data_IF_495793724029
#
_entry.id   IF_495793724029
#
_cell.length_a   1.000
_cell.length_b   1.000
_cell.length_c   1.000
_cell.angle_alpha   90.00
_cell.angle_beta   90.00
_cell.angle_gamma   90.00
#
_symmetry.space_group_name_H-M   'P 1'
#
loop_
_entity.id
_entity.type
_entity.pdbx_description
1 polymer ?
#
# COMPACT_ATOMS: atom_id res chain seq x y z
N UNK A 1 -1.56 -11.02 -54.24
CA UNK A 1 -1.31 -11.43 -52.83
C UNK A 1 -2.60 -10.89 -52.33
N UNK A 2 -3.50 -11.93 -52.12
CA UNK A 2 -4.86 -11.81 -51.24
C UNK A 2 -4.55 -11.79 -49.24
N UNK A 3 -4.74 -10.85 -49.23
CA UNK A 3 -4.27 -10.79 -47.41
C UNK A 3 -5.62 -11.12 -46.73
N UNK A 4 -6.56 -11.67 -47.06
CA UNK A 4 -7.70 -11.95 -46.17
C UNK A 4 -8.01 -13.33 -45.52
N UNK A 5 -7.42 -14.61 -45.83
CA UNK A 5 -8.42 -15.64 -44.79
C UNK A 5 -7.26 -16.16 -44.50
N UNK A 6 -6.71 -15.76 -42.93
CA UNK A 6 -6.85 -16.15 -42.29
C UNK A 6 -7.39 -16.46 -40.89
N UNK A 7 -7.57 -18.23 -41.00
CA UNK A 7 -8.30 -18.85 -40.23
C UNK A 7 -8.44 -18.81 -38.70
N UNK A 8 -7.51 -17.99 -38.25
CA UNK A 8 -7.95 -18.15 -37.15
C UNK A 8 -8.87 -17.18 -36.14
N UNK A 9 -9.26 -17.92 -35.27
CA UNK A 9 -10.78 -17.05 -34.75
C UNK A 9 -10.44 -15.89 -34.01
N UNK A 10 -9.46 -15.38 -33.84
CA UNK A 10 -8.95 -14.11 -33.26
C UNK A 10 -8.92 -12.68 -34.74
N UNK A 11 -8.93 -13.98 -35.54
CA UNK A 11 -9.32 -13.02 -37.22
C UNK A 11 -10.53 -12.44 -37.65
N UNK A 12 -11.62 -13.11 -37.13
CA UNK A 12 -12.73 -13.04 -37.61
C UNK A 12 -13.71 -11.94 -36.62
N UNK A 13 -13.80 -10.66 -37.81
CA UNK A 13 -14.59 -9.46 -37.37
C UNK A 13 -15.42 -9.67 -36.53
N UNK A 14 -15.53 -9.00 -35.20
CA UNK A 14 -16.79 -9.30 -34.62
C UNK A 14 -18.45 -8.52 -35.33
N UNK A 15 -18.84 -9.73 -35.18
CA UNK A 15 -20.42 -9.49 -35.79
C UNK A 15 -20.84 -8.41 -35.13
N UNK A 16 -21.81 -7.25 -36.44
CA UNK A 16 -22.40 -6.01 -35.69
C UNK A 16 -22.73 -6.33 -34.60
N UNK A 17 -23.76 -7.27 -33.82
CA UNK A 17 -24.36 -7.74 -32.86
C UNK A 17 -23.31 -7.69 -31.83
N UNK A 18 -21.85 -8.47 -31.97
CA UNK A 18 -21.06 -8.75 -30.37
C UNK A 18 -20.73 -6.72 -30.50
N UNK A 19 -20.41 -6.25 -31.37
CA UNK A 19 -20.20 -4.81 -31.52
C UNK A 19 -21.13 -3.91 -30.77
N UNK A 20 -22.40 -4.00 -31.01
CA UNK A 20 -23.57 -3.52 -30.27
C UNK A 20 -23.94 -4.04 -29.14
N UNK A 21 -23.76 -5.15 -28.79
CA UNK A 21 -23.42 -5.68 -27.22
C UNK A 21 -22.38 -5.01 -26.06
N UNK A 22 -21.36 -5.29 -26.91
CA UNK A 22 -20.05 -4.36 -26.04
C UNK A 22 -20.35 -2.76 -25.79
N UNK A 23 -20.74 -2.38 -26.96
CA UNK A 23 -21.64 -0.68 -26.93
C UNK A 23 -22.58 -0.58 -26.03
N UNK A 24 -24.06 -1.29 -25.77
CA UNK A 24 -24.60 -1.82 -24.68
C UNK A 24 -24.28 -2.16 -23.30
N UNK A 25 -23.18 -2.96 -23.21
CA UNK A 25 -22.62 -3.10 -22.01
C UNK A 25 -21.71 -1.57 -21.08
N UNK A 26 -21.18 -1.34 -21.73
CA UNK A 26 -20.35 0.14 -22.09
C UNK A 26 -21.68 1.29 -21.54
N UNK A 27 -22.71 1.19 -22.11
CA UNK A 27 -23.36 1.95 -22.00
C UNK A 27 -24.24 2.31 -20.97
N UNK A 28 -24.49 0.79 -20.75
CA UNK A 28 -25.25 0.18 -19.22
C UNK A 28 -24.59 1.00 -17.75
N UNK A 29 -23.27 0.67 -18.28
CA UNK A 29 -21.84 0.97 -17.05
C UNK A 29 -21.62 2.18 -16.93
N UNK A 30 -22.25 3.29 -18.20
CA UNK A 30 -22.05 4.43 -17.71
C UNK A 30 -22.61 4.88 -17.05
N UNK A 31 -23.58 4.53 -17.19
CA UNK A 31 -25.91 5.31 -16.78
C UNK A 31 -25.36 4.41 -15.33
N UNK A 32 -24.91 3.52 -15.00
CA UNK A 32 -24.66 2.84 -13.36
C UNK A 32 -23.29 3.78 -13.13
N UNK A 33 -22.57 4.58 -13.76
CA UNK A 33 -21.89 5.11 -13.01
C UNK A 33 -22.02 6.50 -12.92
N UNK A 34 -23.22 7.06 -13.64
CA UNK A 34 -24.21 8.29 -13.13
C UNK A 34 -24.65 8.40 -12.54
N UNK A 35 -25.54 7.45 -12.27
CA UNK A 35 -26.59 7.14 -10.68
C UNK A 35 -26.01 6.78 -9.64
N UNK A 36 -24.76 6.53 -9.59
CA UNK A 36 -24.18 6.24 -8.46
C UNK A 36 -24.01 7.66 -7.34
N UNK A 37 -24.55 7.57 -6.31
CA UNK A 37 -24.22 8.27 -5.22
C UNK A 37 -22.97 9.30 -5.07
N UNK A 38 -22.80 10.61 -6.02
CA UNK A 38 -21.79 11.06 -5.28
C UNK A 38 -21.31 10.75 -4.15
N UNK A 39 -20.01 10.34 -3.52
CA UNK A 39 -19.33 10.44 -2.47
C UNK A 39 -18.99 11.45 -2.39
N UNK A 40 -19.26 12.07 -1.61
CA UNK A 40 -18.63 13.49 -1.08
C UNK A 40 -17.30 13.33 -0.66
N UNK A 41 -16.10 13.67 -1.33
CA UNK A 41 -15.03 14.18 -1.03
C UNK A 41 -14.28 13.88 0.09
N UNK A 42 -14.74 14.51 1.36
CA UNK A 42 -13.78 13.86 2.55
C UNK A 42 -14.37 12.66 3.03
N UNK A 43 -15.60 12.26 2.59
CA UNK A 43 -16.07 10.49 2.89
C UNK A 43 -15.06 9.71 2.49
N UNK A 44 -14.60 9.68 1.18
CA UNK A 44 -13.47 8.86 0.47
C UNK A 44 -12.24 9.61 1.28
N UNK A 45 -11.98 10.67 1.37
CA UNK A 45 -10.40 10.85 2.34
C UNK A 45 -10.70 10.33 3.86
N UNK A 46 -11.79 10.28 4.40
CA UNK A 46 -11.43 9.43 5.95
C UNK A 46 -11.83 8.37 5.37
N UNK A 47 -12.35 7.66 4.19
CA UNK A 47 -12.26 5.86 4.23
C UNK A 47 -10.46 5.74 3.55
N UNK A 48 -9.85 6.46 3.30
CA UNK A 48 -8.98 6.18 2.66
C UNK A 48 -7.50 6.45 4.03
N UNK A 49 -7.82 6.99 4.77
CA UNK A 49 -7.33 7.52 6.16
C UNK A 49 -7.47 6.03 7.05
N UNK A 50 -8.57 5.81 7.07
CA UNK A 50 -9.00 4.25 7.82
C UNK A 50 -8.19 3.01 7.29
N UNK A 51 -7.82 3.09 6.19
CA UNK A 51 -7.09 2.26 5.39
C UNK A 51 -5.91 1.90 5.46
N UNK A 52 -5.33 3.46 5.91
CA UNK A 52 -3.76 3.82 5.71
C UNK A 52 -3.53 3.19 7.20
N UNK A 53 -4.13 4.09 7.97
CA UNK A 53 -3.72 3.51 9.53
C UNK A 53 -4.64 2.58 10.37
N UNK A 54 -5.79 1.79 9.79
CA UNK A 54 -6.10 0.77 10.42
C UNK A 54 -7.62 0.61 11.08
N UNK A 55 -7.87 1.86 10.88
CA UNK A 55 -9.68 2.02 10.88
C UNK A 55 -9.83 3.06 12.18
N UNK A 56 -11.31 3.70 11.89
CA UNK A 56 -11.64 5.33 12.88
C UNK A 56 -10.46 5.05 13.94
N UNK A 57 -10.71 4.12 14.98
CA UNK A 57 -9.82 4.02 16.48
C UNK A 57 -8.46 4.85 16.21
N UNK A 58 -7.42 4.12 15.08
CA UNK A 58 -6.17 4.34 14.63
C UNK A 58 -5.93 6.08 14.04
N UNK A 59 -6.94 6.59 12.69
CA UNK A 59 -7.81 7.81 12.91
C UNK A 59 -7.57 8.76 13.88
N UNK A 60 -8.12 8.60 14.54
CA UNK A 60 -8.40 9.53 16.02
C UNK A 60 -7.26 9.82 16.54
N UNK A 61 -6.64 8.37 17.05
CA UNK A 61 -5.33 8.30 17.41
C UNK A 61 -3.90 8.93 16.77
N UNK A 62 -3.90 9.29 15.34
CA UNK A 62 -3.09 10.01 15.08
C UNK A 62 -2.47 11.15 15.42
N UNK A 63 -1.02 11.15 15.77
CA UNK A 63 0.00 12.43 16.22
C UNK A 63 0.85 12.31 15.14
N UNK A 64 2.08 13.05 15.77
CA UNK A 64 3.05 13.46 14.68
C UNK A 64 4.34 12.68 15.87
N UNK A 65 4.24 12.10 16.78
CA UNK A 65 5.31 12.33 17.89
C UNK A 65 6.29 10.81 16.99
N UNK A 66 7.49 11.01 16.92
CA UNK A 66 8.47 9.80 16.40
C UNK A 66 8.50 8.90 16.76
N UNK A 67 8.45 7.50 15.74
CA UNK A 67 8.84 6.00 16.48
C UNK A 67 10.31 6.23 16.93
N UNK A 68 9.94 5.56 18.09
CA UNK A 68 11.42 5.57 19.17
C UNK A 68 11.13 4.42 19.77
N UNK A 69 12.64 3.89 20.69
CA UNK A 69 12.16 2.64 21.57
C UNK A 69 13.01 1.60 20.83
N UNK A 70 13.11 0.36 21.80
CA UNK A 70 13.83 -0.62 21.44
C UNK A 70 12.57 -1.59 20.91
N UNK A 71 12.47 -2.07 19.85
CA UNK A 71 11.31 -3.06 19.12
C UNK A 71 11.56 -4.60 19.54
N UNK A 72 10.78 -5.16 20.60
CA UNK A 72 11.35 -6.14 21.18
C UNK A 72 10.73 -8.07 20.53
N UNK A 73 12.12 -7.89 19.40
CA UNK A 73 12.19 -9.08 18.87
C UNK A 73 12.38 -10.48 19.03
N UNK A 74 11.45 -11.38 18.41
CA UNK A 74 11.79 -12.75 19.09
C UNK A 74 13.14 -13.55 18.99
N UNK A 75 13.40 -13.93 19.50
CA UNK A 75 15.03 -14.96 19.98
C UNK A 75 14.75 -16.07 18.89
N UNK A 76 14.96 -15.76 17.50
CA UNK A 76 14.68 -16.68 16.29
C UNK A 76 15.68 -16.29 15.38
N UNK A 77 16.92 -17.06 14.89
CA UNK A 77 17.99 -16.83 13.95
C UNK A 77 17.71 -16.15 12.92
N UNK A 78 16.43 -16.33 12.41
CA UNK A 78 15.92 -16.05 11.27
C UNK A 78 15.18 -14.57 11.42
N UNK A 79 14.99 -14.20 12.62
CA UNK A 79 14.39 -12.92 13.05
C UNK A 79 15.58 -11.85 12.91
N UNK A 80 16.48 -12.47 13.90
CA UNK A 80 18.16 -11.96 14.03
C UNK A 80 18.81 -11.68 12.49
N UNK A 81 18.60 -12.24 11.37
CA UNK A 81 19.07 -12.03 9.78
C UNK A 81 18.63 -11.36 9.31
N UNK A 82 17.15 -11.38 9.52
CA UNK A 82 16.49 -9.96 8.61
C UNK A 82 16.65 -8.93 9.42
N UNK A 83 16.51 -9.23 10.59
CA UNK A 83 16.34 -7.58 11.43
C UNK A 83 17.77 -6.76 11.14
N UNK A 84 19.15 -7.48 11.38
CA UNK A 84 20.44 -7.21 11.06
C UNK A 84 20.49 -6.43 9.40
N UNK A 85 19.91 -6.96 8.37
CA UNK A 85 20.06 -6.65 7.00
C UNK A 85 18.81 -5.17 7.30
N UNK A 86 17.58 -5.52 7.73
CA UNK A 86 16.84 -4.22 8.07
C UNK A 86 17.66 -2.90 8.48
N UNK A 87 18.46 -2.82 9.50
CA UNK A 87 19.15 -2.05 10.40
C UNK A 87 19.91 -1.15 8.86
N UNK A 88 20.87 -2.36 8.68
CA UNK A 88 21.66 -2.15 7.61
C UNK A 88 21.59 -0.88 6.55
N UNK A 89 20.22 -1.78 5.80
CA UNK A 89 19.23 -0.79 5.14
C UNK A 89 19.02 0.45 5.36
N UNK A 90 18.61 0.60 6.55
CA UNK A 90 17.76 1.18 7.00
C UNK A 90 19.36 2.95 7.11
N UNK A 91 20.37 2.25 7.82
CA UNK A 91 21.46 3.19 8.46
C UNK A 91 21.77 4.02 6.79
N UNK A 92 21.78 2.76 5.67
CA UNK A 92 22.11 3.37 4.10
C UNK A 92 21.54 4.09 3.26
N UNK A 93 20.14 3.71 3.60
CA UNK A 93 19.14 4.41 2.54
C UNK A 93 17.98 5.21 3.06
N UNK A 94 18.13 5.34 4.58
CA UNK A 94 16.61 6.05 5.25
C UNK A 94 16.76 6.83 6.47
N UNK A 95 16.38 6.13 7.34
CA UNK A 95 16.76 6.68 8.95
C UNK A 95 16.74 6.09 9.85
N UNK A 96 17.00 5.97 11.31
CA UNK A 96 16.33 5.67 12.68
C UNK A 96 14.80 5.25 12.53
N UNK A 97 14.15 6.36 12.57
CA UNK A 97 12.56 6.31 12.83
C UNK A 97 12.09 5.21 11.75
N UNK A 98 12.92 5.41 10.06
CA UNK A 98 12.14 4.20 9.13
C UNK A 98 12.88 2.59 9.77
N UNK A 99 14.05 2.63 10.46
CA UNK A 99 14.31 1.38 11.24
C UNK A 99 13.35 1.00 11.89
N UNK A 100 13.04 1.91 13.22
CA UNK A 100 11.82 1.25 14.02
C UNK A 100 10.86 0.75 13.06
N UNK A 101 10.40 1.49 12.37
CA UNK A 101 9.05 0.98 11.94
C UNK A 101 9.29 -0.61 10.67
N UNK A 102 10.57 -0.47 10.41
CA UNK A 102 10.75 -1.84 9.39
C UNK A 102 10.81 -2.72 10.66
N UNK A 103 11.58 -2.82 12.22
CA UNK A 103 11.47 -3.91 13.06
C UNK A 103 10.26 -4.20 13.72
N UNK A 104 9.42 -2.96 13.73
CA UNK A 104 8.27 -3.27 14.24
C UNK A 104 7.39 -4.28 12.98
N UNK A 105 7.53 -3.82 12.07
CA UNK A 105 6.89 -4.54 10.63
C UNK A 105 7.21 -6.13 11.24
N UNK A 106 8.64 -6.45 11.01
CA UNK A 106 9.31 -7.50 11.24
C UNK A 106 8.59 -8.25 12.44
N UNK A 107 8.69 -7.31 13.76
CA UNK A 107 7.39 -8.13 14.68
C UNK A 107 6.42 -8.55 14.54
N UNK A 108 5.60 -7.86 14.03
CA UNK A 108 4.09 -7.98 13.80
C UNK A 108 3.95 -9.29 12.28
N UNK A 109 5.03 -8.96 11.27
CA UNK A 109 4.79 -10.17 10.62
C UNK A 109 5.07 -11.43 10.99
N UNK A 110 5.84 -11.46 12.20
CA UNK A 110 5.93 -12.86 12.98
C UNK A 110 4.94 -13.25 13.71
N UNK A 111 4.09 -12.63 14.50
CA UNK A 111 2.82 -12.67 15.20
C UNK A 111 1.80 -13.12 14.35
N UNK A 112 2.01 -12.54 12.76
CA UNK A 112 0.71 -13.06 11.79
C UNK A 112 1.23 -14.07 11.13
N UNK A 113 2.08 -14.28 10.93
CA UNK A 113 3.01 -15.41 9.71
C UNK A 113 3.68 -15.59 10.06
N UNK A 114 4.97 -16.36 11.07
CA UNK A 114 5.62 -16.76 11.37
C UNK A 114 6.64 -17.67 10.06
N UNK A 115 6.01 -17.92 8.96
CA UNK A 115 5.91 -19.16 8.04
C UNK A 115 6.79 -17.74 6.83
N UNK A 116 6.40 -16.56 6.37
CA UNK A 116 6.78 -15.57 5.76
C UNK A 116 8.26 -15.21 6.02
N UNK A 117 8.69 -15.43 7.59
CA UNK A 117 10.05 -14.97 7.97
C UNK A 117 10.85 -16.21 8.03
N UNK A 118 10.09 -17.54 8.99
CA UNK A 118 10.85 -18.60 9.12
C UNK A 118 11.47 -19.10 7.80
N UNK A 119 10.50 -19.28 7.16
CA UNK A 119 10.69 -19.96 5.30
C UNK A 119 11.79 -20.30 4.99
N UNK A 120 11.75 -21.63 3.79
CA UNK A 120 12.91 -21.38 3.03
C UNK A 120 13.60 -19.98 2.37
N UNK A 121 13.02 -19.34 2.43
CA UNK A 121 13.63 -17.94 1.58
C UNK A 121 14.64 -17.29 2.00
N UNK A 122 15.54 -16.72 1.11
CA UNK A 122 16.95 -16.00 1.72
C UNK A 122 16.70 -14.71 2.41
N UNK A 123 17.06 -14.28 3.82
CA UNK A 123 16.85 -13.29 4.72
C UNK A 123 16.82 -11.90 4.11
N UNK A 124 17.50 -12.15 3.07
CA UNK A 124 17.46 -10.85 2.19
C UNK A 124 16.01 -10.46 1.10
N UNK A 125 15.65 -11.68 1.02
CA UNK A 125 14.23 -11.52 0.14
C UNK A 125 13.48 -11.05 1.31
N UNK A 126 13.26 -11.54 2.30
CA UNK A 126 12.18 -10.58 3.36
C UNK A 126 12.57 -9.40 3.78
N UNK A 127 13.65 -9.22 3.63
CA UNK A 127 13.83 -7.84 4.25
C UNK A 127 13.76 -6.85 3.19
N UNK A 128 14.01 -7.29 1.67
CA UNK A 128 13.90 -6.59 0.60
C UNK A 128 11.96 -6.10 0.59
N UNK A 129 11.06 -7.07 1.37
CA UNK A 129 9.97 -7.23 0.91
C UNK A 129 8.96 -6.35 2.08
N UNK A 130 9.81 -6.49 3.73
CA UNK A 130 9.62 -5.28 4.60
C UNK A 130 9.67 -4.08 4.40
N UNK A 131 10.93 -3.83 3.90
CA UNK A 131 11.59 -2.34 3.58
C UNK A 131 11.09 -1.86 2.77
N UNK A 132 10.45 -2.47 1.38
CA UNK A 132 10.22 -2.11 0.04
C UNK A 132 8.26 -1.59 0.85
N UNK A 133 7.65 -2.60 1.34
CA UNK A 133 6.42 -2.52 2.22
C UNK A 133 6.13 -1.55 2.86
N UNK A 134 6.77 -1.07 3.72
CA UNK A 134 6.73 0.18 4.85
C UNK A 134 7.19 1.23 3.81
N UNK A 135 8.12 1.15 3.21
CA UNK A 135 8.68 2.36 2.41
C UNK A 135 7.81 2.91 1.59
N UNK A 136 6.52 1.87 1.00
CA UNK A 136 5.64 2.64 0.26
C UNK A 136 4.19 2.93 0.79
N UNK A 137 4.22 2.31 2.19
CA UNK A 137 3.45 3.01 3.13
C UNK A 137 3.87 4.93 3.98
N UNK A 138 5.07 4.77 3.43
CA UNK A 138 5.52 5.83 3.93
C UNK A 138 5.89 6.82 3.15
N UNK A 139 5.89 6.68 1.69
CA UNK A 139 6.09 6.72 0.46
C UNK A 139 7.45 7.53 0.25
N UNK A 140 8.30 6.92 0.85
CA UNK A 140 9.87 6.69 0.84
C UNK A 140 10.48 5.88 -0.43
N UNK A 141 9.92 4.98 -1.24
CA UNK A 141 9.72 4.37 -1.73
C UNK A 141 9.04 4.20 -2.97
N UNK A 142 9.49 4.06 -4.57
CA UNK A 142 8.49 4.23 -5.77
C UNK A 142 9.26 4.70 -6.61
N UNK A 143 8.83 4.69 -7.71
CA UNK A 143 9.83 5.26 -9.10
C UNK A 143 10.59 6.53 -9.11
N UNK A 144 9.22 7.87 -8.40
CA UNK A 144 10.00 9.16 -8.25
C UNK A 144 10.05 9.49 -6.65
N UNK A 145 10.59 8.52 -6.10
CA UNK A 145 10.78 8.61 -4.37
C UNK A 145 12.51 8.21 -3.86
N UNK A 146 12.38 9.21 -2.85
CA UNK A 146 14.34 8.94 -1.91
C UNK A 146 15.11 7.62 -2.38
N UNK A 147 14.11 6.12 -2.47
CA UNK A 147 14.45 4.98 -2.63
C UNK A 147 13.71 4.17 -3.95
N UNK A 148 14.51 4.26 -4.27
CA UNK A 148 14.27 3.32 -6.12
C UNK A 148 14.17 1.61 -5.91
N UNK A 149 13.52 0.84 -6.24
CA UNK A 149 14.09 -0.62 -6.27
C UNK A 149 15.24 -1.49 -6.87
N UNK A 150 15.84 -0.22 -7.61
CA UNK A 150 17.16 -0.81 -7.89
C UNK A 150 18.36 0.00 -6.30
N UNK A 151 18.18 0.53 -5.78
CA UNK A 151 18.96 1.23 -4.57
C UNK A 151 18.18 -0.14 -3.79
N UNK A 152 17.75 -0.72 -3.09
CA UNK A 152 17.06 -1.81 -2.47
C UNK A 152 17.27 -2.73 -3.08
N UNK A 153 17.76 -3.20 -4.33
CA UNK A 153 18.16 -4.61 -4.74
C UNK A 153 19.39 -4.36 -4.50
N UNK A 154 20.38 -3.81 -4.52
CA UNK A 154 21.51 -3.47 -4.59
C UNK A 154 21.76 -3.18 -3.49
N UNK A 155 21.10 -2.85 -1.80
CA UNK A 155 21.58 -2.69 -1.18
C UNK A 155 21.33 -4.42 -0.20
N UNK A 156 20.41 -4.81 -0.77
CA UNK A 156 19.94 -5.92 -0.48
C UNK A 156 20.93 -7.37 -1.20
N UNK A 157 21.41 -7.26 -1.99
CA UNK A 157 21.88 -7.99 -2.98
C UNK A 157 20.70 -9.45 -3.41
N UNK A 158 19.55 -8.88 -3.30
CA UNK A 158 18.12 -9.84 -4.24
C UNK A 158 18.23 -10.02 -5.54
N UNK A 159 18.07 -10.82 -6.23
CA UNK A 159 18.22 -10.90 -7.57
C UNK A 159 16.52 -10.73 -8.11
N UNK A 160 15.72 -10.47 -7.59
CA UNK A 160 14.35 -9.76 -8.22
C UNK A 160 14.46 -8.86 -7.42
N UNK A 161 13.29 -7.99 -8.27
CA UNK A 161 12.79 -6.48 -7.35
C UNK A 161 12.03 -6.73 -6.03
N UNK A 162 12.46 -5.91 -5.10
CA UNK A 162 12.04 -5.50 -3.47
C UNK A 162 10.53 -6.20 -3.38
N UNK A 163 9.35 -5.45 -4.91
CA UNK A 163 8.56 -5.33 -4.89
C UNK A 163 7.66 -6.38 -5.27
N UNK A 164 8.17 -7.32 -5.77
CA UNK A 164 7.64 -9.08 -6.05
C UNK A 164 8.24 -9.96 -4.28
N UNK A 165 8.77 -9.25 -3.51
CA UNK A 165 8.59 -10.35 -2.35
C UNK A 165 8.09 -9.30 -1.15
N UNK A 166 7.67 -7.88 -1.57
CA UNK A 166 6.32 -7.08 -0.42
C UNK A 166 4.99 -7.50 -1.02
N UNK A 167 4.57 -8.42 -1.54
CA UNK A 167 2.85 -8.83 -2.13
C UNK A 167 2.99 -9.96 -1.02
N UNK A 168 3.11 -10.71 -0.51
CA UNK A 168 2.79 -11.67 0.74
C UNK A 168 3.01 -10.86 2.05
N UNK A 169 3.98 -10.03 2.17
CA UNK A 169 4.21 -9.34 3.40
C UNK A 169 3.04 -8.14 3.27
N UNK A 170 3.12 -7.46 2.12
CA UNK A 170 1.77 -6.67 2.54
C UNK A 170 0.70 -7.22 2.77
N UNK A 171 0.33 -8.22 2.09
CA UNK A 171 -1.11 -8.94 2.29
C UNK A 171 -1.33 -9.62 3.57
N UNK A 172 -0.72 -10.24 4.38
CA UNK A 172 -0.03 -10.61 5.77
C UNK A 172 -0.15 -9.35 6.45
N UNK A 173 0.14 -8.49 6.60
CA UNK A 173 -0.21 -6.97 7.49
C UNK A 173 -1.33 -6.36 7.03
N UNK A 174 -1.53 -6.45 5.86
CA UNK A 174 -3.24 -5.63 6.11
C UNK A 174 -4.06 -6.68 6.40
N UNK A 175 -3.86 -8.07 6.37
CA UNK A 175 -5.24 -8.75 6.42
C UNK A 175 -5.98 -8.99 6.13
N UNK A 176 -7.18 -8.93 7.10
CA UNK A 176 -8.85 -8.58 6.42
C UNK A 176 -8.51 -7.41 6.10
N UNK A 177 -8.54 -6.10 6.51
CA UNK A 177 -8.76 -5.09 6.15
C UNK A 177 -9.12 -4.39 4.87
N UNK A 178 -8.10 -5.36 3.96
CA UNK A 178 -8.11 -5.26 2.16
C UNK A 178 -9.91 -5.52 1.78
N UNK A 179 -10.93 -6.18 2.15
CA UNK A 179 -11.92 -6.13 1.91
C UNK A 179 -12.41 -5.08 2.29
N UNK A 180 -12.32 -4.18 3.57
CA UNK A 180 -13.34 -2.68 3.46
C UNK A 180 -13.05 -1.67 2.93
N UNK A 181 -11.64 -1.70 1.70
CA UNK A 181 -11.42 -0.44 0.89
C UNK A 181 -11.65 -1.10 -0.30
N UNK A 182 -12.17 -1.63 -0.69
CA UNK A 182 -12.63 -2.10 -2.50
C UNK A 182 -13.24 -0.61 -2.61
N UNK A 183 -11.66 -0.09 -3.55
CA UNK A 183 -12.07 0.64 -4.38
C UNK A 183 -12.10 2.46 -4.12
N UNK A 184 -11.65 2.97 -2.56
CA UNK A 184 -11.20 3.93 -2.99
C UNK A 184 -10.06 4.73 -4.12
N UNK A 185 -10.32 5.11 -5.24
CA UNK A 185 -9.30 5.68 -5.86
C UNK A 185 -8.71 6.77 -5.12
N UNK A 186 -7.25 7.53 -4.98
CA UNK A 186 -7.03 8.30 -4.26
C UNK A 186 -7.39 9.36 -5.42
N UNK A 187 -8.53 10.24 -4.37
CA UNK A 187 -9.21 11.25 -5.31
C UNK A 187 -7.48 11.92 -5.29
N UNK A 188 -7.47 13.13 -6.18
CA UNK A 188 -6.26 13.44 -6.98
C UNK A 188 -5.31 14.48 -6.02
N UNK A 189 -6.03 14.74 -5.08
CA UNK A 189 -5.35 15.44 -3.50
C UNK A 189 -4.62 14.45 -2.76
N UNK A 190 -5.09 13.46 -2.93
CA UNK A 190 -4.18 12.03 -1.64
C UNK A 190 -2.99 11.90 -2.07
N UNK A 191 -2.34 11.58 -0.94
CA UNK A 191 -1.04 11.34 -0.87
C UNK A 191 -1.03 9.96 -1.51
N UNK A 192 0.06 9.47 -2.21
CA UNK A 192 -0.05 8.17 -2.92
C UNK A 192 0.78 7.14 -1.75
N UNK A 193 0.23 6.76 -0.64
CA UNK A 193 0.37 5.90 -0.42
C UNK A 193 -0.19 4.81 0.15
N UNK A 194 0.81 3.06 0.12
CA UNK A 194 0.09 1.78 0.53
C UNK A 194 -0.32 1.60 1.42
N UNK A 195 -1.91 1.35 1.32
CA UNK A 195 -2.22 1.35 2.87
C UNK A 195 -1.77 -0.17 3.54
N UNK A 196 -1.40 -0.32 4.51
CA UNK A 196 -0.78 -1.40 5.33
C UNK A 196 -1.97 -1.25 6.84
N UNK A 197 -2.48 -0.40 6.88
CA UNK A 197 -3.19 -0.48 8.01
C UNK A 197 -2.76 -0.55 9.54
N UNK A 198 -1.48 -0.04 9.66
CA UNK A 198 -0.69 -0.11 10.60
C UNK A 198 -0.09 1.62 11.35
N UNK A 199 -1.17 1.87 12.13
CA UNK A 199 -0.66 3.32 12.66
C UNK A 199 0.78 3.46 12.64
N UNK A 200 1.34 2.16 13.61
CA UNK A 200 3.21 2.13 14.15
C UNK A 200 3.84 1.79 13.41
N UNK A 201 3.71 1.58 11.97
CA UNK A 201 4.58 1.67 11.19
C UNK A 201 4.79 2.80 10.45
N UNK A 202 4.01 3.87 10.80
CA UNK A 202 4.09 5.18 9.71
C UNK A 202 4.91 6.23 10.50
N UNK A 203 5.91 6.71 9.81
CA UNK A 203 6.87 7.63 10.09
C UNK A 203 5.94 8.96 10.78
N UNK A 204 6.88 9.61 11.70
CA UNK A 204 6.19 11.21 11.69
C UNK A 204 6.13 11.81 10.49
N UNK A 205 7.07 11.92 9.81
CA UNK A 205 6.74 12.60 8.60
C UNK A 205 5.34 12.11 7.64
N UNK A 206 5.22 10.93 7.24
CA UNK A 206 3.82 10.49 6.97
C UNK A 206 2.84 10.87 7.96
N UNK A 207 2.80 10.74 9.43
CA UNK A 207 1.56 11.39 10.51
C UNK A 207 1.73 12.35 10.24
N UNK A 208 2.34 13.28 10.03
CA UNK A 208 1.70 14.76 9.86
C UNK A 208 1.11 14.98 8.75
N UNK A 209 1.16 14.46 7.32
CA UNK A 209 0.66 14.58 6.39
C UNK A 209 -0.23 13.88 6.23
N UNK A 210 -0.88 13.11 7.00
CA UNK A 210 -2.13 12.74 7.11
C UNK A 210 -3.05 13.38 7.95
N UNK A 211 -2.38 13.68 9.54
CA UNK A 211 -3.27 14.67 10.33
C UNK A 211 -3.69 15.64 9.07
N UNK A 212 -3.03 16.28 8.17
CA UNK A 212 -3.63 17.67 7.80
C UNK A 212 -4.53 16.92 6.90
N UNK A 213 -4.38 16.16 6.21
CA UNK A 213 -5.44 15.22 5.25
C UNK A 213 -6.88 14.81 6.21
N UNK A 214 -6.57 14.22 7.51
CA UNK A 214 -7.75 14.64 8.48
C UNK A 214 -8.31 15.91 8.91
N UNK A 215 -7.59 16.91 9.62
CA UNK A 215 -8.13 18.31 9.48
C UNK A 215 -9.06 18.41 8.77
N UNK A 216 -8.72 18.25 7.48
CA UNK A 216 -8.97 19.26 6.09
C UNK A 216 -10.65 18.60 5.95
N UNK A 217 -10.35 17.07 5.59
CA UNK A 217 -11.36 16.22 5.52
C UNK A 217 -12.84 16.58 6.74
N UNK A 218 -12.32 16.61 7.85
CA UNK A 218 -13.16 16.98 9.23
C UNK A 218 -13.87 18.16 9.15
N UNK A 219 -13.29 19.17 8.86
CA UNK A 219 -13.86 20.47 8.46
C UNK A 219 -14.71 20.47 7.16
N UNK A 220 -14.21 20.12 6.22
CA UNK A 220 -15.28 20.20 5.13
C UNK A 220 -16.50 19.11 5.26
N UNK A 221 -16.66 17.97 6.14
CA UNK A 221 -17.86 17.06 6.42
C UNK A 221 -18.13 18.06 7.42
N UNK A 222 -17.64 19.23 8.59
CA UNK A 222 -18.82 19.90 9.66
C UNK A 222 -19.58 21.00 8.52
N UNK A 223 -18.94 22.05 7.41
CA UNK A 223 -19.36 22.70 6.76
C UNK A 223 -20.85 22.54 5.97
N UNK A 224 -20.74 21.06 5.54
CA UNK A 224 -21.24 19.99 4.91
C UNK A 224 -22.52 20.22 5.63
N UNK A 225 -22.71 19.42 6.88
CA UNK A 225 -23.55 19.24 7.96
C UNK A 225 -23.72 20.59 8.51
N UNK A 226 -23.67 21.79 7.85
CA UNK A 226 -23.95 23.33 8.61
C UNK A 226 -24.79 23.78 7.64
N UNK A 227 -24.52 23.43 6.21
CA UNK A 227 -25.35 23.66 4.99
C UNK A 227 -26.46 23.23 4.71
N UNK A 228 -26.82 21.76 5.43
CA UNK A 228 -27.88 20.61 5.62
C UNK A 228 -28.83 21.47 6.53
#
# INVERSE_FOLDING_TARGET
MHYYDCPCEDCRRPTSDALYQRVLTVIERLEQELERPRVKEYETALQWLQAVCGGPAAVRALDTVPLRGPVPLPEDRRVGEVSGLLRTVAAELFDTETEVAFLRALDRLWSLDPGLVAGPVAPAYVAAGVAWAVGEANGSVGTDRRVTSSRLKFALETPGAPSTYARPIRTALQGLWRWQVEHTWPAPALPALSPLGHLDLLTSRTRVQLVRVREHALAARAEDRAAA
#
